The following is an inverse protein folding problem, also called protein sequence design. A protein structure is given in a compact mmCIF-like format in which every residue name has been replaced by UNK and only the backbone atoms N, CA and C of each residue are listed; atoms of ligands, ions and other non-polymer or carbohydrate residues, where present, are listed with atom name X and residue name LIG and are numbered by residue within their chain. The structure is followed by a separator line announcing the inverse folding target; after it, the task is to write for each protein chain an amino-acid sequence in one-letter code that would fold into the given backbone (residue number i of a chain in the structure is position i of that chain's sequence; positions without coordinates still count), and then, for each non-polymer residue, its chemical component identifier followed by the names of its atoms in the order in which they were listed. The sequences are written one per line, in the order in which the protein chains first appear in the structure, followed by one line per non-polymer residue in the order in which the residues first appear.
data_IF_059381874146
#
_entry.id   IF_059381874146
#
_cell.length_a   1.000
_cell.length_b   1.000
_cell.length_c   1.000
_cell.angle_alpha   90.00
_cell.angle_beta   90.00
_cell.angle_gamma   90.00
#
_symmetry.space_group_name_H-M   'P 1'
#
loop_
_entity.id
_entity.type
_entity.pdbx_description
1 polymer ?
#
# COMPACT_ATOMS: atom_id res chain seq x y z
N UNK A 1 -8.14 -17.22 8.26
CA UNK A 1 -8.96 -18.07 9.04
C UNK A 1 -10.24 -17.71 8.39
N UNK A 2 -11.07 -18.71 7.86
CA UNK A 2 -12.75 -18.39 7.94
C UNK A 2 -13.36 -19.65 8.87
N UNK A 3 -12.69 -19.83 9.76
CA UNK A 3 -13.47 -20.24 10.78
C UNK A 3 -13.31 -19.72 12.03
N UNK A 4 -13.96 -19.35 13.02
CA UNK A 4 -13.99 -19.12 14.58
C UNK A 4 -14.29 -20.07 15.56
N UNK A 5 -14.89 -20.04 16.81
CA UNK A 5 -15.39 -20.90 17.68
C UNK A 5 -16.38 -20.04 18.33
N UNK A 6 -17.32 -20.51 18.58
CA UNK A 6 -18.62 -19.56 19.42
C UNK A 6 -18.50 -19.59 21.12
N UNK A 7 -19.29 -19.52 22.10
CA UNK A 7 -19.36 -19.28 23.34
C UNK A 7 -19.15 -20.33 23.73
N UNK A 8 -19.84 -21.48 22.85
CA UNK A 8 -19.99 -23.10 23.41
C UNK A 8 -19.19 -24.04 22.64
N UNK A 9 -17.92 -23.62 22.36
CA UNK A 9 -17.05 -23.65 21.96
C UNK A 9 -17.16 -24.63 20.49
N UNK A 10 -18.23 -24.29 19.62
CA UNK A 10 -18.52 -25.11 18.37
C UNK A 10 -17.54 -24.21 17.32
N UNK A 11 -17.23 -25.14 16.33
CA UNK A 11 -16.16 -24.16 15.19
C UNK A 11 -17.80 -23.61 14.47
N UNK A 12 -17.58 -22.48 13.90
CA UNK A 12 -18.74 -22.09 12.82
C UNK A 12 -17.82 -20.99 11.96
N UNK A 13 -18.70 -20.98 10.31
CA UNK A 13 -17.97 -20.15 9.28
C UNK A 13 -18.33 -18.66 9.83
N UNK A 14 -17.16 -18.23 9.67
CA UNK A 14 -16.73 -16.35 10.14
C UNK A 14 -17.70 -15.76 8.86
N UNK A 15 -18.80 -14.81 9.30
CA UNK A 15 -18.99 -13.97 9.20
C UNK A 15 -18.22 -12.80 8.46
N UNK A 16 -17.94 -12.56 7.32
CA UNK A 16 -16.85 -12.24 6.28
C UNK A 16 -17.76 -10.93 5.99
N UNK A 17 -18.64 -10.56 5.79
CA UNK A 17 -19.24 -9.22 5.29
C UNK A 17 -19.04 -8.08 5.65
N UNK A 18 -18.63 -7.81 6.69
CA UNK A 18 -18.12 -6.75 7.26
C UNK A 18 -16.59 -6.29 6.95
N UNK A 19 -15.88 -7.58 6.64
CA UNK A 19 -14.29 -7.49 6.85
C UNK A 19 -14.23 -6.96 4.81
N UNK A 20 -15.53 -7.51 3.94
CA UNK A 20 -15.82 -7.13 2.63
C UNK A 20 -16.18 -5.88 2.74
N UNK A 21 -16.35 -5.29 3.23
CA UNK A 21 -17.48 -3.87 3.71
C UNK A 21 -16.46 -2.56 3.64
N UNK A 22 -15.68 -2.93 4.50
CA UNK A 22 -14.59 -1.99 5.46
C UNK A 22 -13.00 -2.50 4.79
N UNK A 23 -12.93 -3.36 3.68
CA UNK A 23 -11.36 -3.74 2.96
C UNK A 23 -10.47 -2.91 2.70
N UNK A 24 -11.62 -1.67 2.02
CA UNK A 24 -10.45 -0.17 1.73
C UNK A 24 -9.99 0.28 2.86
N UNK A 25 -11.19 0.22 3.76
CA UNK A 25 -10.71 1.18 5.34
C UNK A 25 -9.08 0.51 5.79
N UNK A 26 -9.63 -1.00 5.92
CA UNK A 26 -8.35 -2.27 6.31
C UNK A 26 -7.27 -1.86 5.66
N UNK A 27 -7.36 -1.78 4.63
CA UNK A 27 -6.24 -1.43 3.53
C UNK A 27 -5.28 0.26 3.36
N UNK A 28 -6.43 1.06 4.03
CA UNK A 28 -5.74 2.39 4.07
C UNK A 28 -4.80 2.64 5.30
N UNK A 29 -5.53 1.95 6.50
CA UNK A 29 -5.22 1.95 7.82
C UNK A 29 -3.60 0.93 7.65
N UNK A 30 -3.57 -0.18 6.85
CA UNK A 30 -2.89 -1.30 6.50
C UNK A 30 -1.18 -0.14 6.22
N UNK A 31 -1.68 0.76 4.74
CA UNK A 31 -0.89 1.35 3.94
C UNK A 31 0.02 2.61 4.67
N UNK A 32 -0.91 3.19 5.85
CA UNK A 32 -0.94 4.25 6.84
C UNK A 32 0.35 3.63 7.80
N UNK A 33 -0.40 2.55 8.55
CA UNK A 33 0.79 2.34 9.20
C UNK A 33 2.32 2.15 8.75
N UNK A 34 2.15 1.57 7.44
CA UNK A 34 3.03 0.69 6.99
C UNK A 34 4.32 2.22 6.46
N UNK A 35 3.56 2.95 5.58
CA UNK A 35 4.14 4.54 5.93
C UNK A 35 4.88 4.81 6.67
N UNK A 36 4.27 4.74 7.78
CA UNK A 36 4.69 5.83 9.66
C UNK A 36 5.85 4.51 9.65
N UNK A 37 6.14 3.44 9.57
CA UNK A 37 7.08 3.09 10.18
C UNK A 37 8.00 3.12 9.38
N UNK A 38 7.79 2.85 8.08
CA UNK A 38 8.77 3.38 7.37
C UNK A 38 9.40 4.60 7.10
N UNK A 39 8.97 5.33 7.56
CA UNK A 39 9.29 6.92 8.11
C UNK A 39 10.49 6.71 8.87
N UNK A 40 9.79 6.01 10.47
CA UNK A 40 10.35 5.78 11.19
C UNK A 40 12.40 5.13 11.00
N UNK A 41 12.01 4.20 10.34
CA UNK A 41 13.42 3.42 9.61
C UNK A 41 14.55 4.98 9.02
N UNK A 42 13.82 5.81 8.77
CA UNK A 42 14.22 7.05 7.79
C UNK A 42 14.27 6.89 6.31
N UNK A 43 13.39 6.14 5.59
CA UNK A 43 12.76 6.08 4.43
C UNK A 43 11.90 7.71 4.09
N UNK A 44 12.08 8.08 2.95
CA UNK A 44 11.59 9.21 2.52
C UNK A 44 10.39 8.21 1.84
N UNK A 45 8.86 8.55 2.21
CA UNK A 45 7.67 7.88 1.92
C UNK A 45 6.53 9.15 1.19
N UNK A 46 6.53 9.31 -0.55
CA UNK A 46 5.24 9.72 -0.90
C UNK A 46 3.91 8.72 -1.07
N UNK A 47 2.78 9.54 -0.14
CA UNK A 47 1.67 8.84 -0.29
C UNK A 47 0.69 9.26 -1.35
N UNK A 48 0.25 8.91 -2.08
CA UNK A 48 -0.55 8.97 -3.24
C UNK A 48 -2.44 9.25 -2.27
N UNK A 49 -3.07 9.85 -3.19
CA UNK A 49 -4.58 10.43 -2.29
C UNK A 49 -5.19 9.19 -2.71
N UNK A 50 -5.02 7.95 -2.92
CA UNK A 50 -5.91 6.22 -2.83
C UNK A 50 -5.37 5.85 -1.28
N UNK A 51 -4.46 6.30 -0.60
CA UNK A 51 -3.43 5.85 0.31
C UNK A 51 -2.31 5.38 -0.27
N UNK A 52 -2.40 4.81 -0.71
CA UNK A 52 -0.87 3.63 -1.69
C UNK A 52 0.04 4.47 -1.40
N UNK A 53 1.26 4.17 -1.37
CA UNK A 53 2.60 4.93 -0.88
C UNK A 53 3.83 4.06 -1.84
N UNK A 54 4.85 5.33 -2.27
CA UNK A 54 5.78 4.73 -2.89
C UNK A 54 6.86 5.68 -2.00
N UNK A 55 8.22 4.62 -1.91
CA UNK A 55 9.34 4.68 -1.10
C UNK A 55 10.11 5.91 -2.42
N UNK A 56 10.63 6.67 -2.08
CA UNK A 56 11.40 8.01 -2.81
C UNK A 56 12.74 7.31 -3.07
N UNK A 57 13.10 7.19 -3.93
CA UNK A 57 14.60 7.22 -4.52
C UNK A 57 14.47 5.58 -5.21
N UNK A 58 13.73 4.87 -4.56
CA UNK A 58 13.25 4.28 -5.94
C UNK A 58 12.87 4.26 -7.65
N UNK A 59 13.65 3.92 -8.53
CA UNK A 59 13.99 4.60 -9.77
C UNK A 59 12.01 3.99 -10.77
N UNK A 60 11.55 5.11 -11.36
CA UNK A 60 10.34 4.71 -12.09
C UNK A 60 10.32 3.53 -12.64
N UNK A 61 11.08 3.15 -13.46
CA UNK A 61 11.68 2.32 -14.05
C UNK A 61 11.16 0.68 -13.59
N UNK A 62 12.33 0.81 -12.28
CA UNK A 62 12.41 -0.60 -11.66
C UNK A 62 10.94 -0.50 -11.16
N UNK A 63 9.96 0.20 -10.26
CA UNK A 63 8.69 0.54 -9.96
C UNK A 63 8.05 -0.42 -10.91
N UNK A 64 7.76 0.31 -12.22
CA UNK A 64 7.14 -0.37 -13.56
C UNK A 64 7.60 -2.04 -13.96
N UNK A 65 8.78 -2.33 -13.64
CA UNK A 65 9.15 -3.15 -14.12
C UNK A 65 8.47 -4.71 -12.67
N UNK A 66 8.62 -4.00 -11.88
CA UNK A 66 8.41 -4.95 -10.76
C UNK A 66 7.14 -4.93 -10.32
N UNK A 67 6.02 -3.85 -11.19
CA UNK A 67 4.85 -4.15 -11.52
C UNK A 67 3.85 -4.52 -12.69
N UNK A 68 4.27 -5.67 -12.60
CA UNK A 68 3.90 -6.78 -13.75
C UNK A 68 2.49 -6.67 -14.14
N UNK A 69 2.20 -6.87 -12.67
CA UNK A 69 0.48 -7.25 -12.99
C UNK A 69 -0.30 -5.86 -13.13
N UNK A 70 -0.18 -4.71 -13.11
CA UNK A 70 -0.23 -3.57 -13.69
C UNK A 70 -0.18 -3.08 -14.97
N UNK A 71 0.90 -3.09 -15.38
CA UNK A 71 1.50 -3.55 -16.60
C UNK A 71 0.32 -4.51 -17.52
N UNK A 72 0.09 -5.86 -16.76
CA UNK A 72 -0.52 -6.30 -17.79
C UNK A 72 -2.04 -6.36 -18.06
N UNK A 73 -2.53 -5.55 -16.93
CA UNK A 73 -4.24 -5.57 -17.34
C UNK A 73 -4.06 -4.18 -17.98
N UNK A 74 -3.03 -3.14 -17.32
CA UNK A 74 -2.86 -1.69 -18.64
C UNK A 74 -2.59 -2.25 -20.22
N UNK A 75 -2.47 -3.15 -20.54
CA UNK A 75 -2.02 -3.74 -21.99
C UNK A 75 -3.36 -4.77 -22.71
N UNK A 76 -4.22 -5.03 -21.46
CA UNK A 76 -5.32 -5.52 -21.67
C UNK A 76 -6.39 -4.28 -22.03
N UNK A 77 -6.18 -3.84 -21.37
CA UNK A 77 -7.46 -2.35 -21.70
C UNK A 77 -7.02 -1.75 -22.82
N UNK A 78 -5.65 -1.02 -23.16
CA UNK A 78 -4.98 -0.95 -24.51
C UNK A 78 -5.11 -1.33 -25.23
N UNK A 79 -6.09 -2.79 -25.84
CA UNK A 79 -6.13 -3.89 -26.18
C UNK A 79 -7.70 -3.72 -26.45
N UNK A 80 -8.50 -3.02 -25.65
CA UNK A 80 -9.63 -2.73 -25.93
C UNK A 80 -10.02 -1.52 -26.09
N UNK A 81 -8.97 -0.44 -26.28
CA UNK A 81 -9.37 1.08 -26.51
C UNK A 81 -9.80 1.55 -25.21
N UNK A 82 -9.06 0.95 -23.98
CA UNK A 82 -9.57 1.99 -22.90
C UNK A 82 -8.14 1.95 -21.93
N UNK A 83 -8.32 2.84 -21.36
CA UNK A 83 -7.51 3.42 -20.62
C UNK A 83 -7.72 2.86 -18.78
N UNK A 84 -6.86 3.00 -17.67
CA UNK A 84 -7.69 2.86 -16.39
C UNK A 84 -8.31 3.70 -16.04
N UNK A 85 -8.28 4.87 -16.47
CA UNK A 85 -9.09 6.39 -15.84
C UNK A 85 -10.62 6.27 -16.74
N UNK A 86 -10.13 5.44 -17.92
CA UNK A 86 -11.84 5.71 -19.00
C UNK A 86 -12.19 4.00 -18.07
N UNK A 87 -12.00 2.69 -18.24
CA UNK A 87 -12.48 1.79 -17.57
C UNK A 87 -12.88 2.12 -15.96
N UNK A 88 -14.36 0.77 -16.03
CA UNK A 88 -14.93 0.70 -14.97
C UNK A 88 -14.43 -0.05 -13.99
N UNK A 89 -14.63 -0.15 -12.80
CA UNK A 89 -13.93 -0.82 -11.39
C UNK A 89 -14.74 -2.56 -11.88
N UNK A 90 -15.41 -2.88 -11.91
CA UNK A 90 -15.68 -4.15 -12.91
C UNK A 90 -14.91 -4.62 -13.57
N UNK A 91 -15.10 -4.01 -14.68
CA UNK A 91 -14.13 -4.44 -16.24
C UNK A 91 -12.45 -4.62 -15.76
N UNK A 92 -11.96 -3.95 -14.84
CA UNK A 92 -10.88 -3.66 -14.38
C UNK A 92 -10.53 -4.96 -13.49
N UNK A 93 -11.75 -5.49 -12.88
CA UNK A 93 -11.66 -6.54 -11.82
C UNK A 93 -11.94 -7.90 -12.51
N UNK A 94 -12.62 -8.06 -13.69
CA UNK A 94 -13.30 -8.89 -15.13
C UNK A 94 -11.71 -9.25 -15.63
N UNK A 95 -11.19 -8.29 -16.01
CA UNK A 95 -9.28 -8.41 -16.79
C UNK A 95 -8.57 -8.68 -15.66
N UNK A 96 -8.45 -8.18 -14.35
CA UNK A 96 -7.63 -8.84 -13.14
C UNK A 96 -7.90 -10.41 -13.37
N UNK A 97 -8.95 -10.73 -13.62
CA UNK A 97 -9.45 -12.08 -13.19
C UNK A 97 -8.77 -12.81 -14.47
N UNK A 98 -9.56 -12.68 -15.72
CA UNK A 98 -8.96 -13.09 -16.78
C UNK A 98 -7.40 -13.48 -17.18
N UNK A 99 -6.34 -12.25 -17.10
CA UNK A 99 -5.17 -12.27 -16.93
C UNK A 99 -4.30 -13.11 -15.83
N UNK A 100 -5.24 -13.87 -14.52
CA UNK A 100 -4.29 -14.18 -13.85
C UNK A 100 -3.87 -15.24 -13.73
N UNK A 101 -2.40 -15.51 -14.28
CA UNK A 101 -1.23 -16.93 -13.96
C UNK A 101 -1.88 -17.78 -12.95
N UNK A 102 -1.89 -19.21 -13.36
CA UNK A 102 -1.86 -20.24 -12.56
C UNK A 102 -0.86 -19.73 -11.52
N UNK A 103 -1.09 -19.97 -10.49
CA UNK A 103 -0.01 -19.95 -9.18
C UNK A 103 0.80 -20.83 -9.54
N UNK A 104 2.40 -20.89 -9.61
CA UNK A 104 3.72 -21.92 -9.49
C UNK A 104 4.42 -22.19 -8.43
N UNK A 105 4.47 -22.76 -8.00
CA UNK A 105 5.49 -23.03 -6.54
C UNK A 105 6.71 -22.73 -7.49
N UNK A 106 7.41 -21.74 -7.12
CA UNK A 106 8.65 -21.22 -7.42
C UNK A 106 9.83 -21.58 -6.32
N UNK A 107 10.62 -21.84 -6.36
CA UNK A 107 11.64 -22.08 -5.49
C UNK A 107 12.20 -20.14 -4.55
N UNK A 108 12.33 -19.97 -3.40
CA UNK A 108 12.37 -18.73 -3.24
C UNK A 108 13.82 -18.07 -3.58
N UNK A 109 14.77 -19.05 -3.48
CA UNK A 109 16.58 -18.99 -3.80
C UNK A 109 16.37 -18.20 -5.09
N UNK A 110 15.59 -18.84 -6.54
CA UNK A 110 15.26 -18.60 -7.67
C UNK A 110 14.63 -17.41 -8.07
N UNK A 111 13.32 -16.86 -7.71
CA UNK A 111 12.79 -16.27 -7.47
C UNK A 111 13.62 -14.83 -7.02
N UNK A 112 13.92 -14.92 -5.94
CA UNK A 112 15.08 -13.72 -5.59
C UNK A 112 16.43 -13.22 -6.54
N UNK A 113 17.05 -14.57 -7.05
CA UNK A 113 18.05 -14.48 -8.36
C UNK A 113 17.09 -13.48 -9.50
N UNK A 114 16.48 -13.95 -9.30
CA UNK A 114 15.60 -13.59 -10.74
C UNK A 114 15.43 -11.76 -10.52
N UNK A 115 14.53 -11.32 -9.28
CA UNK A 115 14.69 -9.89 -9.23
C UNK A 115 15.94 -9.39 -8.81
N UNK A 116 16.97 -9.84 -8.39
CA UNK A 116 18.17 -9.19 -8.75
C UNK A 116 18.35 -9.07 -9.71
N UNK A 117 18.77 -9.86 -10.41
CA UNK A 117 19.23 -9.63 -11.78
C UNK A 117 18.11 -8.60 -12.51
N UNK A 118 17.43 -8.81 -12.53
CA UNK A 118 16.01 -7.98 -13.05
C UNK A 118 16.05 -5.89 -12.38
N UNK A 119 16.76 -5.93 -10.89
CA UNK A 119 17.03 -5.07 -10.87
C UNK A 119 18.79 -4.56 -10.81
N UNK A 120 19.24 -5.11 -11.39
CA UNK A 120 20.85 -4.83 -11.68
C UNK A 120 21.13 -4.24 -13.06
N UNK A 121 19.82 -4.73 -13.85
CA UNK A 121 19.74 -4.74 -15.27
C UNK A 121 19.22 -3.19 -15.29
N UNK A 122 18.56 -2.95 -14.61
CA UNK A 122 17.82 -1.62 -14.37
C UNK A 122 18.50 -0.46 -13.35
N UNK A 123 19.72 -0.92 -13.36
CA UNK A 123 20.94 0.53 -12.46
C UNK A 123 20.29 0.54 -11.43
N UNK A 124 19.39 -0.59 -10.48
CA UNK A 124 19.28 -0.48 -9.53
C UNK A 124 19.57 -1.52 -8.55
N UNK A 125 21.04 -1.56 -8.69
CA UNK A 125 21.86 -3.08 -8.53
C UNK A 125 22.28 -2.96 -7.05
N UNK A 126 22.49 -4.09 -5.74
CA UNK A 126 22.80 -4.39 -4.65
C UNK A 126 23.68 -3.30 -3.93
N UNK A 127 24.19 -2.18 -4.46
CA UNK A 127 25.56 -1.01 -4.24
C UNK A 127 24.28 0.26 -3.74
N UNK A 128 23.40 0.58 -5.18
CA UNK A 128 22.21 1.51 -4.90
C UNK A 128 21.31 0.99 -3.80
N UNK A 129 20.93 -0.12 -3.73
CA UNK A 129 20.01 -0.37 -2.58
C UNK A 129 20.69 -0.19 -1.25
N UNK A 130 21.71 -1.06 -1.50
CA UNK A 130 22.65 -0.44 0.24
C UNK A 130 22.91 1.13 0.57
N UNK A 131 23.15 1.83 -0.36
CA UNK A 131 23.59 3.81 -0.37
C UNK A 131 21.95 3.75 0.34
N UNK A 132 20.85 3.65 -0.32
CA UNK A 132 19.16 3.89 0.37
C UNK A 132 19.23 3.89 0.99
N UNK A 133 19.27 2.24 1.91
CA UNK A 133 19.65 2.16 3.33
C UNK A 133 19.96 2.60 3.83
N UNK A 134 21.36 3.42 4.06
CA UNK A 134 22.65 3.90 5.02
C UNK A 134 21.64 5.26 5.00
N UNK A 135 21.52 5.70 3.81
CA UNK A 135 20.96 7.38 3.86
C UNK A 135 19.57 7.40 4.90
N UNK A 136 18.98 6.14 4.48
CA UNK A 136 17.73 5.65 5.55
C UNK A 136 18.30 5.92 6.92
N UNK A 137 19.06 5.14 7.42
CA UNK A 137 19.53 5.07 8.35
C UNK A 137 19.94 6.04 9.33
N UNK A 138 20.97 7.11 8.38
CA UNK A 138 21.49 8.13 8.93
C UNK A 138 19.79 9.58 9.41
N UNK A 139 19.22 9.50 8.08
CA UNK A 139 18.03 9.98 8.70
C UNK A 139 17.55 9.53 9.72
N UNK A 140 17.25 8.33 9.73
CA UNK A 140 16.82 7.74 11.33
C UNK A 140 17.44 8.29 12.44
N UNK A 141 18.65 7.99 12.62
CA UNK A 141 19.53 8.68 13.76
C UNK A 141 19.40 9.95 13.96
N UNK A 142 19.49 10.80 13.14
CA UNK A 142 19.38 12.37 12.91
C UNK A 142 18.13 13.09 13.30
N UNK A 143 16.91 12.06 13.59
CA UNK A 143 15.33 12.64 13.88
C UNK A 143 15.28 12.74 15.34
N UNK A 144 14.62 13.73 15.39
CA UNK A 144 14.54 13.94 16.92
C UNK A 144 13.50 13.17 17.30
N UNK A 145 13.45 12.32 18.61
CA UNK A 145 12.32 11.63 19.26
C UNK A 145 11.55 12.75 19.47
N UNK A 146 10.03 12.54 19.36
CA UNK A 146 9.11 13.32 20.04
C UNK A 146 8.99 12.82 20.78
N UNK A 147 8.40 13.49 22.09
CA UNK A 147 8.29 13.20 23.68
C UNK A 147 6.93 13.04 23.03
N UNK A 148 5.91 11.99 24.58
CA UNK A 148 4.32 12.00 24.32
C UNK A 148 3.63 12.89 24.03
N UNK A 149 3.84 14.17 24.27
CA UNK A 149 3.16 15.38 24.17
C UNK A 149 3.25 15.76 23.19
N UNK A 150 4.17 15.82 22.25
CA UNK A 150 4.37 16.29 20.65
C UNK A 150 3.64 15.36 19.74
N UNK A 151 3.53 13.70 20.15
CA UNK A 151 3.11 12.81 19.41
C UNK A 151 1.70 13.48 19.69
N UNK A 152 1.13 13.43 20.83
CA UNK A 152 -0.30 13.90 20.75
C UNK A 152 -1.08 14.83 20.22
N UNK A 153 0.26 15.77 20.29
CA UNK A 153 -0.80 17.18 19.33
C UNK A 153 -0.47 17.37 17.72
N UNK A 154 0.56 16.30 17.76
CA UNK A 154 0.59 16.19 16.02
C UNK A 154 -0.77 15.28 15.79
N UNK A 155 -1.01 14.21 16.26
CA UNK A 155 -1.74 13.82 16.16
C UNK A 155 -3.47 14.56 16.24
N UNK A 156 -3.76 15.64 17.31
CA UNK A 156 -4.86 16.37 17.40
C UNK A 156 -4.95 17.19 15.90
N UNK A 157 -3.51 17.69 15.56
CA UNK A 157 -3.30 18.34 14.46
C UNK A 157 -3.77 17.36 13.01
N UNK A 158 -3.54 16.55 12.67
CA UNK A 158 -4.22 15.75 11.50
C UNK A 158 -5.27 15.36 11.62
N UNK A 159 -5.97 14.95 12.79
CA UNK A 159 -7.50 15.24 13.36
C UNK A 159 -8.54 16.65 12.88
N UNK A 160 -8.09 17.29 13.53
CA UNK A 160 -8.14 18.39 12.83
C UNK A 160 -8.48 18.68 11.93
N UNK A 161 -7.41 18.83 10.71
CA UNK A 161 -7.37 18.87 9.66
C UNK A 161 -7.78 17.88 8.72
N UNK A 162 -8.09 16.44 9.14
CA UNK A 162 -9.50 15.50 7.98
C UNK A 162 -10.38 15.84 8.26
N UNK A 163 -10.77 16.39 9.82
CA UNK A 163 -12.14 17.14 10.02
C UNK A 163 -12.16 18.17 9.07
N UNK A 164 -11.91 19.26 9.03
CA UNK A 164 -12.04 20.61 8.00
C UNK A 164 -12.20 19.75 6.66
N UNK A 165 -11.30 19.02 6.32
CA UNK A 165 -11.33 18.72 5.01
C UNK A 165 -12.47 17.79 4.92
N UNK A 166 -12.84 16.68 5.35
CA UNK A 166 -14.41 16.22 5.28
C UNK A 166 -15.27 17.15 5.24
N UNK A 167 -15.52 18.13 6.14
CA UNK A 167 -16.65 18.65 6.50
C UNK A 167 -16.94 19.99 5.15
N UNK A 168 -15.87 19.81 4.45
CA UNK A 168 -15.69 20.79 3.09
C UNK A 168 -16.77 19.91 1.92
N UNK A 169 -16.95 18.85 2.12
CA UNK A 169 -17.52 17.92 1.12
C UNK A 169 -18.52 17.27 1.34
N UNK A 170 -18.53 17.02 2.78
CA UNK A 170 -19.44 15.78 3.33
C UNK A 170 -20.36 16.61 4.77
N UNK A 171 -21.70 16.21 4.86
CA UNK A 171 -22.43 17.24 5.98
C UNK A 171 -22.21 16.07 7.16
N UNK A 172 -22.05 15.05 6.97
CA UNK A 172 -22.11 13.16 7.68
C UNK A 172 -21.15 12.69 7.45
N UNK A 173 -20.04 12.47 7.99
CA UNK A 173 -18.77 11.63 8.06
C UNK A 173 -18.67 10.57 9.15
N UNK A 174 -18.00 9.29 8.59
CA UNK A 174 -17.93 8.87 10.07
C UNK A 174 -16.83 8.53 10.60
N UNK A 175 -16.46 7.62 11.45
CA UNK A 175 -14.70 7.24 11.81
C UNK A 175 -13.69 6.98 11.25
N UNK A 176 -14.53 6.04 10.46
CA UNK A 176 -13.65 5.57 9.22
C UNK A 176 -13.23 6.75 7.71
N UNK A 177 -14.00 7.75 7.69
CA UNK A 177 -13.96 8.61 6.58
C UNK A 177 -12.48 9.48 7.68
N UNK A 178 -13.06 10.04 8.87
CA UNK A 178 -11.57 10.50 9.55
C UNK A 178 -10.61 9.86 9.74
N UNK A 179 -10.59 8.80 9.81
CA UNK A 179 -9.07 7.83 10.21
C UNK A 179 -8.38 7.46 8.73
N UNK A 180 -9.18 7.80 7.36
CA UNK A 180 -8.51 7.78 6.46
C UNK A 180 -8.57 8.83 5.80
N UNK A 181 -8.60 10.08 5.90
CA UNK A 181 -8.09 11.41 6.07
C UNK A 181 -7.12 11.74 6.68
N UNK A 182 -6.58 11.33 8.02
CA UNK A 182 -5.87 12.29 9.04
C UNK A 182 -4.56 11.35 8.73
#
# INVERSE_FOLDING_TARGET
LNMTQDDTGNWRSLDARDLYRLQKHIGAVYHMEMAAELRQLGYSVTVAPDTTFEIDGVPDDVLRAFSARSAQIEATLAARGQTRASASAAEKSVIALETRAPKRSVDHATLAATWRAQADELGFDQGAQRAMVTEAEARAAARPRLGTIQRIVEADKAVTFAMAKLSEREAVFTAADLEREA
#
